data_IF_778983910726
#
_entry.id   IF_778983910726
#
_cell.length_a   1.000
_cell.length_b   1.000
_cell.length_c   1.000
_cell.angle_alpha   90.00
_cell.angle_beta   90.00
_cell.angle_gamma   90.00
#
_symmetry.space_group_name_H-M   'P 1'
#
loop_
_entity.id
_entity.type
_entity.pdbx_description
1 polymer ?
#
# COMPACT_ATOMS: atom_id res chain seq x y z
N UNK A 1 18.20 -15.54 12.48
CA UNK A 1 17.13 -15.42 13.27
C UNK A 1 15.84 -15.22 11.58
N UNK A 2 14.94 -16.19 11.39
CA UNK A 2 13.87 -15.81 10.35
C UNK A 2 13.60 -14.47 10.71
N UNK A 3 13.52 -13.38 9.69
CA UNK A 3 12.78 -12.14 10.11
C UNK A 3 11.30 -12.75 10.03
N UNK A 4 10.32 -12.29 10.83
CA UNK A 4 8.87 -12.88 11.39
C UNK A 4 8.64 -11.98 10.21
N UNK A 5 7.63 -12.45 9.46
CA UNK A 5 6.75 -11.44 8.61
C UNK A 5 5.83 -10.87 9.62
N UNK A 6 6.25 -9.25 9.48
CA UNK A 6 5.32 -8.46 10.51
C UNK A 6 3.76 -8.76 10.29
N UNK A 7 2.51 -8.80 11.23
CA UNK A 7 1.34 -8.92 10.81
C UNK A 7 1.08 -7.31 9.84
N UNK A 8 0.09 -7.84 9.39
CA UNK A 8 -1.00 -6.44 8.18
C UNK A 8 -0.68 -5.24 8.70
N UNK A 9 -1.67 -5.37 9.72
CA UNK A 9 -2.29 -4.08 10.98
C UNK A 9 -0.73 -4.02 11.51
N UNK A 10 0.02 -4.67 11.71
CA UNK A 10 1.20 -3.57 12.17
C UNK A 10 2.12 -3.03 11.06
N UNK A 11 1.92 -3.24 9.71
CA UNK A 11 2.71 -2.83 8.39
C UNK A 11 1.53 -1.29 8.46
N UNK A 12 0.21 -1.62 8.71
CA UNK A 12 -0.99 -0.09 8.42
C UNK A 12 -0.60 0.99 9.58
N UNK A 13 -0.19 0.52 10.77
CA UNK A 13 0.02 1.28 11.75
C UNK A 13 1.51 1.72 11.21
N UNK A 14 3.00 1.52 10.90
CA UNK A 14 3.76 1.61 10.23
C UNK A 14 3.55 2.98 8.96
N UNK A 15 2.79 2.53 7.94
CA UNK A 15 2.48 3.72 7.20
C UNK A 15 1.86 4.55 7.46
N UNK A 16 0.93 4.45 8.36
CA UNK A 16 -0.18 5.61 8.94
C UNK A 16 1.04 6.36 9.61
N UNK A 17 1.95 6.16 10.60
CA UNK A 17 3.01 7.12 11.24
C UNK A 17 4.14 7.90 10.39
N UNK A 18 4.64 6.74 9.08
CA UNK A 18 5.52 7.73 8.05
C UNK A 18 4.80 8.61 7.30
N UNK A 19 3.09 8.45 7.16
CA UNK A 19 2.83 9.12 6.06
C UNK A 19 3.04 10.97 6.11
N UNK A 20 3.53 11.58 7.05
CA UNK A 20 3.66 12.91 7.27
C UNK A 20 2.22 13.49 8.07
N UNK A 21 1.06 13.57 7.71
CA UNK A 21 -0.34 14.40 8.15
C UNK A 21 -0.34 13.10 9.38
N UNK A 22 -0.82 14.13 10.45
CA UNK A 22 -1.34 13.59 11.64
C UNK A 22 -2.53 12.98 11.78
N UNK A 23 -2.64 11.97 12.68
CA UNK A 23 -3.82 10.83 12.84
C UNK A 23 -5.45 11.23 12.55
N UNK A 24 -5.30 12.57 12.92
CA UNK A 24 -6.54 13.31 12.92
C UNK A 24 -6.62 13.56 11.58
N UNK A 25 -5.71 14.58 10.75
CA UNK A 25 -6.30 14.44 8.89
C UNK A 25 -6.29 13.32 8.48
N UNK A 26 -5.74 12.24 8.38
CA UNK A 26 -5.81 10.76 8.34
C UNK A 26 -7.09 10.25 8.46
N UNK A 27 -7.66 10.43 9.85
CA UNK A 27 -9.26 9.86 10.11
C UNK A 27 -9.57 10.96 9.42
N UNK A 28 -10.05 12.33 8.93
CA UNK A 28 -10.57 12.96 8.45
C UNK A 28 -10.93 12.76 7.13
N UNK A 29 -9.31 12.77 6.28
CA UNK A 29 -8.96 12.45 4.96
C UNK A 29 -10.07 10.94 4.69
N UNK A 30 -10.36 10.15 5.45
CA UNK A 30 -10.70 8.65 5.27
C UNK A 30 -12.02 8.72 5.42
N UNK A 31 -12.51 10.13 5.86
CA UNK A 31 -14.27 9.96 6.43
C UNK A 31 -14.07 8.88 7.19
N UNK A 32 -13.42 9.20 7.94
CA UNK A 32 -13.87 7.90 9.65
C UNK A 32 -14.13 9.60 10.65
N UNK A 33 -14.74 9.13 11.83
CA UNK A 33 -14.60 9.81 13.18
C UNK A 33 -13.46 10.78 13.35
N UNK A 34 -13.51 12.05 14.14
CA UNK A 34 -12.20 12.41 13.88
C UNK A 34 -10.92 12.09 14.54
N UNK A 35 -11.06 10.81 15.58
CA UNK A 35 -9.80 10.84 16.58
C UNK A 35 -9.78 9.00 15.89
N UNK A 36 -10.55 8.58 14.90
CA UNK A 36 -10.80 7.36 14.79
C UNK A 36 -9.32 6.70 14.72
N UNK A 37 -8.39 6.71 13.53
CA UNK A 37 -6.93 6.21 13.59
C UNK A 37 -6.21 6.03 15.02
N UNK A 38 -6.25 7.31 15.73
CA UNK A 38 -5.79 7.44 17.26
C UNK A 38 -6.48 6.37 18.03
N UNK A 39 -7.65 6.28 17.82
CA UNK A 39 -8.13 5.22 18.94
C UNK A 39 -7.77 3.83 18.38
N UNK A 40 -8.04 3.67 16.98
CA UNK A 40 -7.88 2.06 16.15
C UNK A 40 -5.85 1.37 16.68
N UNK A 41 -5.25 2.42 16.99
CA UNK A 41 -3.59 2.57 16.87
C UNK A 41 -3.50 2.16 18.22
N UNK A 42 -4.07 3.10 19.07
CA UNK A 42 -3.58 3.24 21.00
C UNK A 42 -4.67 2.32 21.76
N UNK A 43 -5.51 1.50 20.71
CA UNK A 43 -6.78 0.42 21.57
C UNK A 43 -6.42 -1.32 21.07
N UNK A 44 -5.20 -1.17 19.66
CA UNK A 44 -4.62 -2.73 19.36
C UNK A 44 -6.10 -2.82 18.40
N UNK A 45 -7.15 -1.93 18.79
CA UNK A 45 -8.37 -2.43 17.35
C UNK A 45 -8.28 -2.30 15.95
N UNK A 46 -8.59 -3.65 15.81
CA UNK A 46 -8.31 -3.60 13.97
C UNK A 46 -9.63 -2.56 13.48
N UNK A 47 -9.82 -2.40 12.24
CA UNK A 47 -10.81 -1.61 11.43
C UNK A 47 -11.49 -2.92 11.28
N UNK A 48 -12.29 -2.11 10.29
CA UNK A 48 -13.27 -3.14 9.81
C UNK A 48 -13.40 -2.78 8.31
N UNK A 49 -13.09 -3.45 7.24
CA UNK A 49 -12.96 -4.26 5.84
C UNK A 49 -13.64 -2.38 5.18
N UNK A 50 -14.28 -2.09 5.61
CA UNK A 50 -14.81 -0.58 5.13
C UNK A 50 -13.74 0.41 5.40
N UNK A 51 -13.20 0.49 6.42
CA UNK A 51 -12.57 1.90 7.16
C UNK A 51 -11.33 1.25 7.13
N UNK A 52 -10.76 -0.08 6.84
CA UNK A 52 -9.64 -0.26 6.05
C UNK A 52 -9.45 -0.02 5.16
N UNK A 53 -10.06 0.18 3.74
CA UNK A 53 -9.80 0.40 2.19
C UNK A 53 -10.18 1.87 2.52
N UNK A 54 -11.09 2.74 3.46
CA UNK A 54 -11.07 3.91 3.50
C UNK A 54 -9.58 4.20 3.81
N UNK A 55 -9.19 4.27 5.09
CA UNK A 55 -7.47 4.72 5.33
C UNK A 55 -6.80 4.37 4.28
N UNK A 56 -6.43 3.19 3.46
CA UNK A 56 -5.67 2.58 2.01
C UNK A 56 -5.93 3.51 1.31
N UNK A 57 -6.94 3.60 0.57
CA UNK A 57 -7.17 4.93 -0.27
C UNK A 57 -6.78 5.93 -0.09
N UNK A 58 -6.82 7.14 1.07
CA UNK A 58 -5.57 7.96 1.34
C UNK A 58 -4.37 7.75 1.32
N UNK A 59 -3.98 6.73 1.82
CA UNK A 59 -2.52 6.36 1.73
C UNK A 59 -1.78 6.04 0.53
N UNK A 60 -2.30 5.80 -0.56
CA UNK A 60 -2.45 5.14 -1.44
C UNK A 60 -2.16 4.15 -1.82
N UNK A 61 -2.31 3.59 -3.17
CA UNK A 61 -2.19 2.11 -3.95
C UNK A 61 -0.83 1.25 -3.47
N UNK A 62 0.19 1.98 -3.36
CA UNK A 62 1.55 0.90 -3.46
C UNK A 62 1.62 0.86 -1.54
N UNK A 63 0.93 1.48 -0.73
CA UNK A 63 0.49 1.37 0.55
C UNK A 63 -0.48 0.00 0.47
N UNK A 64 -1.32 -0.02 0.38
CA UNK A 64 -2.58 -0.85 0.13
C UNK A 64 -2.05 -2.33 -0.45
N UNK A 65 -1.16 -2.20 -1.38
CA UNK A 65 -0.30 -3.42 -1.66
C UNK A 65 0.53 -3.85 -0.27
N UNK A 66 1.25 -3.18 0.06
CA UNK A 66 2.03 -3.26 1.38
C UNK A 66 1.38 -4.20 2.41
N UNK A 67 0.48 -3.52 2.62
CA UNK A 67 -0.64 -3.62 4.01
C UNK A 67 -0.91 -5.05 3.69
N UNK A 68 -1.48 -5.18 2.43
CA UNK A 68 -2.35 -6.64 1.84
C UNK A 68 -1.04 -7.71 2.01
N UNK A 69 -0.31 -7.76 1.34
CA UNK A 69 0.70 -8.78 0.96
C UNK A 69 2.27 -8.79 1.49
N UNK A 70 2.59 -7.32 2.00
CA UNK A 70 3.87 -7.32 2.68
C UNK A 70 4.86 -7.44 2.09
N UNK A 71 4.49 -7.10 0.48
CA UNK A 71 5.52 -6.63 -1.10
C UNK A 71 5.57 -5.04 -0.93
N UNK A 72 7.27 -4.49 -0.88
CA UNK A 72 6.84 -3.13 -1.10
C UNK A 72 7.12 -2.78 -2.98
N UNK A 73 6.14 -1.92 -2.77
CA UNK A 73 6.33 -2.07 -4.61
C UNK A 73 6.60 0.06 -4.72
N UNK A 74 7.24 0.60 -5.51
CA UNK A 74 7.26 2.26 -5.93
C UNK A 74 6.24 2.60 -6.99
N UNK A 75 5.68 3.58 -6.39
CA UNK A 75 5.02 4.48 -7.54
C UNK A 75 5.51 4.06 -9.05
N UNK A 76 6.52 3.93 -9.82
CA UNK A 76 7.55 3.41 -10.77
C UNK A 76 6.81 1.89 -11.23
N UNK A 77 7.15 1.30 -9.97
CA UNK A 77 6.23 -0.02 -10.46
C UNK A 77 5.21 -0.21 -10.81
N UNK A 78 4.01 0.42 -9.96
CA UNK A 78 3.07 0.68 -10.16
C UNK A 78 2.68 1.19 -11.48
N UNK A 79 3.20 2.44 -12.18
CA UNK A 79 3.10 2.42 -13.67
C UNK A 79 3.52 1.73 -14.28
N UNK A 80 4.63 0.97 -14.15
CA UNK A 80 5.35 0.03 -14.85
C UNK A 80 3.69 -1.45 -15.12
N UNK A 81 3.17 -1.72 -14.12
CA UNK A 81 2.12 -2.57 -14.09
C UNK A 81 0.65 -2.29 -14.90
N UNK A 82 0.65 -1.00 -14.61
CA UNK A 82 -0.48 -0.05 -15.48
C UNK A 82 -0.15 0.06 -16.79
N UNK A 83 1.36 0.39 -17.42
CA UNK A 83 1.44 0.50 -18.41
C UNK A 83 1.23 -1.36 -19.22
N UNK A 84 1.67 -2.33 -18.67
CA UNK A 84 2.02 -3.56 -18.80
C UNK A 84 0.05 -3.98 -18.95
N UNK A 85 -0.72 -3.76 -17.96
CA UNK A 85 -1.86 -4.23 -18.03
C UNK A 85 -2.90 -3.82 -18.97
N UNK A 86 -2.48 -2.13 -19.81
CA UNK A 86 -3.24 -1.41 -21.07
C UNK A 86 -2.37 -2.15 -22.10
N UNK A 87 -1.27 -3.05 -22.04
CA UNK A 87 -0.68 -2.70 -23.39
C UNK A 87 -1.30 -3.61 -24.60
N UNK A 88 -1.00 -3.51 -25.98
CA UNK A 88 -1.43 -4.73 -26.49
C UNK A 88 0.14 -5.93 -26.52
N UNK A 89 -0.70 -6.87 -26.98
CA UNK A 89 0.49 -8.22 -27.09
C UNK A 89 2.07 -7.69 -28.03
N UNK A 90 2.38 -6.45 -28.31
CA UNK A 90 3.24 -6.60 -28.64
C UNK A 90 4.52 -5.62 -28.27
N UNK A 91 3.75 -4.92 -27.61
CA UNK A 91 4.01 -4.19 -26.64
C UNK A 91 5.01 -5.44 -24.74
N UNK A 92 3.96 -5.89 -24.81
CA UNK A 92 3.90 -7.27 -23.50
C UNK A 92 5.38 -7.48 -23.82
N UNK A 93 5.56 -7.91 -25.36
CA UNK A 93 6.50 -8.76 -25.59
C UNK A 93 7.70 -8.36 -25.94
N UNK A 94 7.90 -7.20 -26.10
CA UNK A 94 9.10 -6.02 -26.52
C UNK A 94 9.49 -5.72 -24.96
N UNK A 95 9.06 -6.04 -24.12
CA UNK A 95 9.32 -5.55 -22.57
C UNK A 95 9.38 -6.37 -21.98
N UNK A 96 9.34 -8.00 -21.98
CA UNK A 96 9.90 -8.98 -21.44
C UNK A 96 10.91 -9.06 -22.45
N UNK A 97 11.43 -9.11 -23.65
CA UNK A 97 13.21 -9.10 -24.06
C UNK A 97 13.67 -8.09 -23.35
N UNK A 98 12.90 -6.67 -23.09
CA UNK A 98 13.93 -5.80 -22.11
C UNK A 98 14.77 -5.84 -20.83
N UNK A 99 13.37 -6.62 -20.25
CA UNK A 99 13.68 -7.27 -19.02
C UNK A 99 14.19 -8.43 -18.58
N UNK A 100 14.05 -9.13 -19.66
CA UNK A 100 15.12 -10.76 -19.80
C UNK A 100 16.74 -10.06 -20.34
N UNK A 101 16.96 -9.68 -20.74
CA UNK A 101 18.47 -8.92 -21.64
C UNK A 101 19.24 -8.34 -20.03
N UNK A 102 18.79 -8.15 -19.41
CA UNK A 102 19.55 -7.48 -18.00
C UNK A 102 20.11 -8.49 -16.89
N UNK A 103 20.03 -10.03 -17.65
CA UNK A 103 20.52 -11.15 -16.39
C UNK A 103 21.73 -11.87 -17.38
N UNK A 104 22.25 -11.11 -18.28
CA UNK A 104 23.74 -11.68 -18.80
C UNK A 104 24.70 -11.12 -18.44
#
# INVERSE_FOLDING_TARGET
MTKTEKDWFQRLIELIKSDGRTMIEISKAAGCGQNYVQQMINGGKRPSVDKLMAILNILGNASAIYVITGFNISDEDLKLIALISSGDKKKIEALNVLLTEQHL
#
